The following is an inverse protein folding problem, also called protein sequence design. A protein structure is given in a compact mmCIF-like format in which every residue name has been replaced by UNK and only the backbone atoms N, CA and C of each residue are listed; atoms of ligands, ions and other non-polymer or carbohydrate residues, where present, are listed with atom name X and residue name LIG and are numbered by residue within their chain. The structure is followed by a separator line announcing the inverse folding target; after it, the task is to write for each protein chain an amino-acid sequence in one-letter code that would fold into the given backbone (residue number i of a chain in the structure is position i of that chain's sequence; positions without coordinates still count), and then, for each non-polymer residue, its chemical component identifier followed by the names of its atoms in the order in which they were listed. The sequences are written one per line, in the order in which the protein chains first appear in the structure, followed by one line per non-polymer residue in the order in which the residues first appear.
data_IF_010342221344
#
_entry.id   IF_010342221344
#
_cell.length_a   1.000
_cell.length_b   1.000
_cell.length_c   1.000
_cell.angle_alpha   90.00
_cell.angle_beta   90.00
_cell.angle_gamma   90.00
#
_symmetry.space_group_name_H-M   'P 1'
#
loop_
_entity.id
_entity.type
_entity.pdbx_description
1 polymer ?
#
# COMPACT_ATOMS: atom_id res chain seq x y z
N UNK A 1 -20.66 18.94 -31.25
CA UNK A 1 -20.54 19.31 -30.26
C UNK A 1 -21.22 18.73 -28.78
N UNK A 2 -20.02 17.29 -28.37
CA UNK A 2 -21.16 16.56 -27.64
C UNK A 2 -21.02 17.49 -26.06
N UNK A 3 -22.05 17.10 -25.35
CA UNK A 3 -22.43 17.92 -23.88
C UNK A 3 -21.78 17.38 -23.39
N UNK A 4 -21.21 17.75 -22.42
CA UNK A 4 -20.34 17.62 -20.47
C UNK A 4 -21.06 16.90 -19.85
N UNK A 5 -20.80 15.76 -19.74
CA UNK A 5 -21.45 14.83 -18.66
C UNK A 5 -21.36 15.04 -17.08
N UNK A 6 -21.51 15.75 -16.08
CA UNK A 6 -21.32 15.94 -14.77
C UNK A 6 -21.60 15.16 -13.85
N UNK A 7 -20.16 14.58 -13.19
CA UNK A 7 -20.49 13.64 -12.41
C UNK A 7 -21.31 13.50 -10.65
N UNK A 8 -22.59 14.60 -11.25
CA UNK A 8 -23.29 15.07 -10.66
C UNK A 8 -24.90 14.62 -11.02
N UNK A 9 -26.15 13.89 -10.11
CA UNK A 9 -26.92 13.76 -11.07
C UNK A 9 -27.79 14.98 -10.41
N UNK A 10 -28.94 15.39 -11.42
CA UNK A 10 -29.74 16.60 -10.81
C UNK A 10 -30.57 17.22 -9.56
N UNK A 11 -30.21 16.15 -8.88
CA UNK A 11 -30.81 16.17 -7.43
C UNK A 11 -30.06 16.78 -6.94
N UNK A 12 -27.99 16.80 -7.12
CA UNK A 12 -26.98 17.09 -6.51
C UNK A 12 -26.44 15.68 -5.75
N UNK A 13 -26.67 14.77 -5.93
CA UNK A 13 -26.53 13.85 -5.25
C UNK A 13 -25.44 13.02 -6.21
N UNK A 14 -23.56 12.26 -5.63
CA UNK A 14 -22.32 12.14 -6.34
C UNK A 14 -23.29 10.31 -6.88
N UNK A 15 -23.24 10.55 -7.71
CA UNK A 15 -22.81 9.00 -9.05
C UNK A 15 -22.33 8.49 -9.09
N UNK A 16 -20.79 8.44 -8.32
CA UNK A 16 -19.44 8.04 -8.11
C UNK A 16 -19.65 6.38 -6.96
N UNK A 17 -19.21 5.77 -7.90
CA UNK A 17 -18.18 4.41 -6.95
C UNK A 17 -17.17 5.19 -6.02
N UNK A 18 -17.11 6.00 -4.82
CA UNK A 18 -16.33 6.29 -3.66
C UNK A 18 -15.57 5.17 -3.31
N UNK A 19 -14.39 4.46 -3.71
CA UNK A 19 -13.23 4.18 -3.46
C UNK A 19 -12.04 4.81 -2.70
N UNK A 20 -12.54 5.89 -1.64
CA UNK A 20 -10.89 6.48 -1.14
C UNK A 20 -11.00 8.09 -2.45
N UNK A 21 -9.50 8.25 -2.03
CA UNK A 21 -9.19 9.07 -3.10
C UNK A 21 -8.99 8.73 -4.67
N UNK A 22 -9.24 7.65 -5.40
CA UNK A 22 -8.97 7.54 -6.23
C UNK A 22 -10.20 7.54 -6.95
N UNK A 23 -10.52 8.12 -7.74
CA UNK A 23 -11.80 8.22 -9.08
C UNK A 23 -11.26 7.26 -9.93
N UNK A 24 -11.37 5.87 -10.52
CA UNK A 24 -11.76 5.85 -12.01
C UNK A 24 -12.56 5.78 -12.40
N UNK A 25 -12.41 6.85 -14.02
CA UNK A 25 -13.65 7.04 -14.51
C UNK A 25 -14.19 5.53 -15.18
N UNK A 26 -15.19 6.25 -15.89
CA UNK A 26 -15.85 5.20 -16.92
C UNK A 26 -15.05 5.87 -18.32
N UNK A 27 -14.73 3.82 -18.70
CA UNK A 27 -13.92 4.24 -20.19
C UNK A 27 -12.63 3.90 -20.23
N UNK A 28 -12.07 3.63 -18.57
CA UNK A 28 -10.37 3.06 -18.75
C UNK A 28 -10.42 2.11 -19.71
N UNK A 29 -9.26 1.74 -19.77
CA UNK A 29 -8.90 0.36 -20.76
C UNK A 29 -8.94 -0.60 -19.85
N UNK A 30 -9.23 -1.85 -20.08
CA UNK A 30 -9.27 -2.68 -19.33
C UNK A 30 -7.80 -3.56 -19.35
N UNK A 31 -7.20 -3.24 -19.96
CA UNK A 31 -5.34 -3.38 -20.36
C UNK A 31 -4.64 -3.06 -19.64
N UNK A 32 -5.18 -0.88 -19.02
CA UNK A 32 -4.86 -0.25 -18.40
C UNK A 32 -4.05 -0.63 -17.49
N UNK A 33 -6.13 -0.86 -17.33
CA UNK A 33 -6.26 -1.21 -15.60
C UNK A 33 -5.24 -2.62 -14.74
N UNK A 34 -4.98 -3.56 -15.94
CA UNK A 34 -4.43 -4.63 -15.80
C UNK A 34 -3.08 -4.28 -15.58
N UNK A 35 -2.43 -3.61 -16.20
CA UNK A 35 -1.12 -3.05 -16.03
C UNK A 35 -0.47 -2.45 -14.51
N UNK A 36 -1.59 -1.42 -14.50
CA UNK A 36 -1.85 -0.43 -13.07
C UNK A 36 -1.56 -1.86 -12.33
N UNK A 37 -2.33 -2.26 -11.74
CA UNK A 37 -2.64 -3.57 -11.07
C UNK A 37 -1.65 -4.34 -10.39
N UNK A 38 -1.00 -4.74 -11.93
CA UNK A 38 0.63 -5.20 -11.97
C UNK A 38 1.68 -4.40 -11.18
N UNK A 39 1.44 -3.01 -11.78
CA UNK A 39 2.44 -2.61 -10.69
C UNK A 39 2.22 -2.39 -9.43
N UNK A 40 1.01 -1.85 -8.80
CA UNK A 40 0.66 -1.73 -7.35
C UNK A 40 1.08 -3.25 -6.88
N UNK A 41 0.63 -4.52 -7.50
CA UNK A 41 0.95 -5.82 -6.78
C UNK A 41 2.81 -5.75 -6.39
N UNK A 42 3.50 -5.43 -7.54
CA UNK A 42 4.84 -5.15 -7.27
C UNK A 42 5.22 -3.97 -6.28
N UNK A 43 4.95 -3.09 -5.78
CA UNK A 43 4.79 -2.10 -5.08
C UNK A 43 4.44 -2.56 -3.38
N UNK A 44 3.58 -3.32 -3.22
CA UNK A 44 3.28 -4.43 -2.26
C UNK A 44 3.92 -5.58 -2.25
N UNK A 45 5.16 -6.04 -2.80
CA UNK A 45 5.48 -6.84 -2.45
C UNK A 45 6.56 -6.95 -1.30
N UNK A 46 6.59 -7.62 -0.25
CA UNK A 46 7.58 -8.09 0.57
C UNK A 46 8.85 -8.15 0.19
N UNK A 47 9.78 -7.12 1.08
CA UNK A 47 11.18 -7.17 0.87
C UNK A 47 11.74 -8.63 0.72
N UNK A 48 13.41 -8.76 0.56
CA UNK A 48 13.91 -9.64 0.86
C UNK A 48 14.60 -9.58 2.74
N UNK A 49 15.00 -10.65 3.11
CA UNK A 49 15.31 -10.55 4.42
C UNK A 49 16.53 -10.11 4.53
N UNK A 50 17.43 -10.13 3.78
CA UNK A 50 18.30 -9.69 3.45
C UNK A 50 18.76 -8.18 3.31
N UNK A 51 17.79 -7.77 3.08
CA UNK A 51 17.77 -6.04 2.89
C UNK A 51 17.10 -5.46 3.93
N UNK A 52 16.17 -6.30 4.63
CA UNK A 52 15.34 -5.80 5.58
C UNK A 52 16.87 -5.72 6.96
N UNK A 53 17.19 -7.19 7.11
CA UNK A 53 18.29 -6.85 8.33
C UNK A 53 19.31 -5.62 7.93
N UNK A 54 19.43 -5.55 6.84
CA UNK A 54 20.43 -4.08 6.19
C UNK A 54 20.24 -2.58 7.59
N UNK A 55 18.41 -2.35 6.83
CA UNK A 55 18.16 -1.39 7.49
C UNK A 55 17.90 -1.74 8.87
N UNK A 56 17.21 -2.96 9.77
CA UNK A 56 17.17 -3.13 10.70
C UNK A 56 18.27 -2.69 12.03
N UNK A 57 19.81 -3.39 10.69
CA UNK A 57 21.05 -3.10 11.44
C UNK A 57 21.46 -1.83 11.42
N UNK A 58 21.07 -0.61 10.97
CA UNK A 58 21.22 0.81 10.47
C UNK A 58 20.72 1.35 11.87
N UNK A 59 19.31 1.20 11.97
CA UNK A 59 18.59 1.46 13.19
C UNK A 59 18.95 0.64 14.51
N UNK A 60 19.51 -0.10 14.82
CA UNK A 60 19.87 -0.97 15.93
C UNK A 60 21.23 0.01 16.35
N UNK A 61 22.00 0.52 15.08
CA UNK A 61 23.64 0.97 15.01
C UNK A 61 22.95 2.71 15.96
N UNK A 62 21.90 3.43 15.30
CA UNK A 62 21.45 4.77 15.21
C UNK A 62 20.56 4.63 16.45
N UNK A 63 20.63 3.88 17.51
CA UNK A 63 19.60 3.87 18.48
C UNK A 63 20.04 3.00 19.78
N UNK A 64 19.42 3.23 20.99
CA UNK A 64 19.92 2.62 22.73
C UNK A 64 19.39 1.75 22.97
N UNK A 65 19.66 0.28 23.15
CA UNK A 65 19.00 -0.87 23.77
C UNK A 65 18.36 -0.41 25.13
N UNK A 66 17.60 -0.76 25.21
CA UNK A 66 17.14 -0.28 26.83
C UNK A 66 17.27 -1.62 28.10
N UNK A 67 18.52 -2.02 27.73
CA UNK A 67 18.93 -3.22 28.92
C UNK A 67 18.60 -4.39 28.34
N UNK A 68 18.56 -4.83 26.94
CA UNK A 68 18.90 -6.23 26.69
C UNK A 68 20.30 -7.09 26.96
N UNK A 69 20.42 -8.01 27.17
CA UNK A 69 21.65 -8.75 26.59
C UNK A 69 21.84 -9.20 25.40
N UNK A 70 23.11 -9.64 24.97
CA UNK A 70 23.16 -9.26 23.43
C UNK A 70 22.47 -10.64 22.61
N UNK A 71 21.90 -11.70 23.56
CA UNK A 71 21.23 -12.85 22.89
C UNK A 71 20.27 -12.51 22.90
N UNK A 72 19.63 -11.60 23.71
CA UNK A 72 17.96 -10.94 23.51
C UNK A 72 17.77 -10.09 22.30
N UNK A 73 19.09 -9.11 22.10
CA UNK A 73 18.88 -8.19 21.12
C UNK A 73 18.93 -8.85 19.82
N UNK A 74 20.05 -9.90 19.73
CA UNK A 74 19.86 -11.17 18.66
C UNK A 74 18.15 -11.10 18.27
N UNK A 75 17.68 -12.05 19.12
CA UNK A 75 16.49 -12.44 18.56
C UNK A 75 15.04 -11.31 18.28
N UNK A 76 15.71 -10.25 18.84
CA UNK A 76 14.81 -8.78 18.96
C UNK A 76 14.82 -8.63 17.28
N UNK A 77 16.41 -8.54 17.08
CA UNK A 77 16.64 -7.71 15.10
C UNK A 77 16.19 -9.23 14.54
N UNK A 78 16.40 -10.10 14.27
CA UNK A 78 15.96 -11.27 13.93
C UNK A 78 14.10 -11.52 14.24
N UNK A 79 13.77 -11.26 14.89
CA UNK A 79 12.15 -11.08 15.05
C UNK A 79 11.52 -9.81 13.92
N UNK A 80 12.36 -8.85 14.20
CA UNK A 80 11.74 -7.92 13.58
C UNK A 80 12.05 -7.50 12.09
N UNK A 81 13.56 -8.36 11.49
CA UNK A 81 13.51 -8.77 10.11
C UNK A 81 12.43 -9.87 9.58
N UNK A 82 12.20 -10.80 10.46
CA UNK A 82 10.73 -11.74 9.66
C UNK A 82 9.84 -11.29 9.78
N UNK A 83 9.26 -9.73 10.36
CA UNK A 83 8.37 -9.35 10.58
C UNK A 83 8.07 -8.09 9.64
N UNK A 84 9.10 -7.65 9.56
CA UNK A 84 9.15 -6.39 8.54
C UNK A 84 9.48 -6.66 7.15
N UNK A 85 9.91 -8.20 6.81
CA UNK A 85 9.84 -8.68 5.50
C UNK A 85 8.54 -9.09 4.36
N UNK A 86 7.18 -8.89 5.50
CA UNK A 86 6.02 -8.59 5.18
C UNK A 86 5.51 -7.18 4.01
N UNK A 87 6.92 -5.81 4.28
CA UNK A 87 6.13 -4.94 3.75
C UNK A 87 7.37 -4.69 2.46
N UNK A 88 7.16 -3.62 1.75
CA UNK A 88 7.96 -3.55 0.67
C UNK A 88 9.62 -3.06 1.43
N UNK A 89 10.54 -3.04 0.66
CA UNK A 89 11.28 -2.19 1.52
C UNK A 89 11.66 -0.75 1.52
N UNK A 90 11.30 -0.38 0.78
CA UNK A 90 10.66 1.38 0.63
C UNK A 90 10.07 1.76 2.01
N UNK A 91 9.19 0.41 2.21
CA UNK A 91 8.34 1.00 3.38
C UNK A 91 9.20 0.79 4.58
N UNK A 92 9.94 -0.27 4.61
CA UNK A 92 11.13 -0.28 5.94
C UNK A 92 11.66 0.65 6.57
N UNK A 93 13.02 0.95 4.59
CA UNK A 93 13.41 2.10 4.74
C UNK A 93 12.90 3.35 5.25
N UNK A 94 11.91 3.55 4.87
CA UNK A 94 10.63 5.32 5.40
C UNK A 94 10.70 4.65 7.06
N UNK A 95 10.29 3.44 7.39
CA UNK A 95 10.25 3.76 8.80
C UNK A 95 10.99 3.69 9.73
N UNK A 96 12.59 3.04 9.37
CA UNK A 96 13.75 2.96 10.27
C UNK A 96 14.28 4.59 10.00
N UNK A 97 13.83 5.40 9.06
CA UNK A 97 14.89 6.69 9.14
C UNK A 97 13.85 7.68 9.74
N UNK A 98 12.44 7.40 9.82
CA UNK A 98 11.20 8.57 10.35
C UNK A 98 11.77 7.97 11.68
N UNK A 99 12.28 7.19 12.52
CA UNK A 99 12.12 6.65 13.67
C UNK A 99 13.19 7.28 14.26
N UNK A 100 14.07 7.56 13.51
CA UNK A 100 15.29 7.87 13.52
C UNK A 100 15.64 9.48 13.55
N UNK A 101 14.94 9.83 13.28
CA UNK A 101 14.47 11.45 12.80
C UNK A 101 13.79 11.73 13.83
N UNK A 102 13.05 11.66 14.89
CA UNK A 102 12.17 11.99 15.66
C UNK A 102 10.84 11.95 15.93
N UNK A 103 10.60 10.77 14.93
CA UNK A 103 9.25 10.02 14.97
C UNK A 103 8.67 9.22 16.42
N UNK A 104 9.66 9.21 17.27
CA UNK A 104 9.25 8.91 18.68
C UNK A 104 10.50 8.77 19.36
N UNK A 105 10.65 9.18 20.84
CA UNK A 105 12.17 8.58 21.26
C UNK A 105 13.31 8.21 21.06
N UNK A 106 13.43 9.56 20.00
CA UNK A 106 14.56 8.85 18.95
C UNK A 106 15.65 8.25 20.07
N UNK A 107 16.31 8.23 21.05
CA UNK A 107 17.54 7.97 21.66
C UNK A 107 17.42 5.83 21.62
N UNK A 108 15.99 5.75 21.94
CA UNK A 108 16.03 4.41 22.05
C UNK A 108 14.97 3.41 21.02
N UNK A 109 15.45 2.11 20.68
CA UNK A 109 15.31 1.09 20.29
C UNK A 109 13.43 0.77 19.66
N UNK A 110 13.27 1.04 18.85
CA UNK A 110 11.32 0.72 18.25
C UNK A 110 10.93 -0.56 18.97
N UNK A 111 9.76 -0.43 19.58
CA UNK A 111 9.12 -1.85 19.80
C UNK A 111 8.58 -2.22 18.41
N UNK A 112 8.52 -3.07 18.62
CA UNK A 112 7.89 -4.07 17.21
C UNK A 112 6.44 -3.33 16.75
N UNK A 113 5.39 -2.98 17.76
CA UNK A 113 4.16 -2.14 17.28
C UNK A 113 4.41 -0.99 16.52
N UNK A 114 5.46 0.08 17.35
CA UNK A 114 5.53 1.06 16.85
C UNK A 114 6.09 0.96 15.12
N UNK A 115 7.12 0.55 14.82
CA UNK A 115 7.52 0.47 13.51
C UNK A 115 6.32 -0.19 12.80
N UNK A 116 5.37 -0.90 13.22
CA UNK A 116 4.31 -1.63 12.36
C UNK A 116 3.03 -0.97 12.00
N UNK A 117 2.97 0.02 12.50
CA UNK A 117 2.26 1.64 12.70
C UNK A 117 2.63 2.38 12.00
N UNK A 118 3.71 2.28 11.82
CA UNK A 118 4.30 3.95 10.74
C UNK A 118 4.75 3.00 9.13
N UNK A 119 4.78 1.53 9.04
CA UNK A 119 4.67 0.64 8.15
C UNK A 119 2.94 0.54 7.60
N UNK A 120 2.14 0.10 8.34
CA UNK A 120 0.52 -0.07 7.92
C UNK A 120 0.30 1.80 7.48
N UNK A 121 0.42 2.53 8.36
CA UNK A 121 0.45 3.87 7.44
C UNK A 121 0.40 4.17 6.30
N UNK A 122 1.77 3.75 6.14
CA UNK A 122 2.61 3.82 4.67
C UNK A 122 2.05 3.13 3.57
N UNK A 123 1.45 1.89 4.28
CA UNK A 123 0.71 0.75 3.32
C UNK A 123 -0.58 1.16 2.88
N UNK A 124 -1.54 1.90 3.92
CA UNK A 124 -2.54 1.97 3.75
C UNK A 124 -3.48 2.48 2.76
N UNK A 125 -2.35 3.82 1.42
CA UNK A 125 -2.68 3.80 0.13
C UNK A 125 -2.47 3.21 -0.87
N UNK A 126 -1.95 2.19 -0.97
CA UNK A 126 -1.16 1.21 -2.28
C UNK A 126 -2.08 0.07 -1.54
N UNK A 127 -2.24 0.03 -0.29
CA UNK A 127 -3.36 -1.33 0.10
C UNK A 127 -5.29 -0.76 -0.67
N UNK A 128 -5.48 0.27 -0.57
CA UNK A 128 -6.61 0.53 -0.88
C UNK A 128 -6.79 0.81 -2.71
N UNK A 129 -5.78 1.11 -3.27
CA UNK A 129 -5.34 1.27 -4.62
C UNK A 129 -5.59 0.06 -5.39
N UNK A 130 -4.87 -0.75 -4.88
CA UNK A 130 -5.19 -2.75 -5.32
C UNK A 130 -6.04 -3.11 -5.21
N UNK A 131 -6.93 -2.63 -3.86
CA UNK A 131 -8.39 -2.92 -3.58
C UNK A 131 -9.29 -2.62 -4.57
N UNK A 132 -9.34 -1.21 -5.12
CA UNK A 132 -10.32 -0.35 -5.88
C UNK A 132 -9.78 -1.02 -7.67
N UNK A 133 -8.79 -1.32 -8.12
CA UNK A 133 -7.84 -1.78 -9.37
C UNK A 133 -8.80 -3.09 -9.15
N UNK A 134 -8.40 -3.92 -8.29
CA UNK A 134 -9.22 -5.42 -8.60
C UNK A 134 -10.75 -5.32 -8.64
N UNK A 135 -11.95 -4.63 -7.57
CA UNK A 135 -13.16 -4.44 -7.54
C UNK A 135 -13.32 -3.80 -9.19
N UNK A 136 -12.89 -3.05 -9.40
CA UNK A 136 -13.34 -2.59 -10.77
C UNK A 136 -12.92 -3.47 -12.32
N UNK A 137 -11.59 -4.56 -12.06
CA UNK A 137 -11.60 -5.45 -12.91
C UNK A 137 -12.90 -6.73 -12.89
N UNK A 138 -12.83 -7.03 -11.91
CA UNK A 138 -14.30 -8.10 -11.33
C UNK A 138 -15.34 -7.67 -11.65
N UNK A 139 -15.94 -5.91 -11.75
CA UNK A 139 -17.35 -5.79 -12.29
C UNK A 139 -17.02 -6.20 -13.72
N UNK A 140 -18.32 -6.56 -14.31
CA UNK A 140 -18.50 -6.22 -15.54
C UNK A 140 -18.76 -4.94 -16.35
N UNK A 141 -17.61 -4.76 -17.07
CA UNK A 141 -18.22 -3.00 -17.91
C UNK A 141 -19.81 -3.21 -18.62
N UNK A 142 -20.27 -2.39 -18.35
CA UNK A 142 -21.60 -2.24 -19.16
C UNK A 142 -20.80 -2.22 -20.15
N UNK A 143 -20.06 -1.59 -21.27
CA UNK A 143 -19.67 -1.74 -22.60
C UNK A 143 -19.74 -3.29 -23.25
N UNK A 144 -19.56 -4.36 -22.24
CA UNK A 144 -19.95 -5.88 -22.45
C UNK A 144 -21.67 -6.28 -22.86
N UNK A 145 -22.43 -5.11 -22.22
CA UNK A 145 -23.45 -5.63 -21.88
C UNK A 145 -24.61 -5.14 -22.98
N UNK A 146 -23.84 -4.38 -24.27
CA UNK A 146 -24.62 -3.63 -25.01
C UNK A 146 -24.53 -4.14 -25.94
N UNK A 147 -23.15 -5.11 -26.27
CA UNK A 147 -22.98 -5.67 -27.74
C UNK A 147 -23.75 -7.34 -27.76
N UNK A 148 -24.38 -7.34 -26.55
CA UNK A 148 -24.92 -9.17 -26.35
C UNK A 148 -26.61 -8.64 -26.63
N UNK A 149 -26.78 -7.28 -26.84
CA UNK A 149 -28.14 -7.37 -26.92
C UNK A 149 -28.61 -6.94 -28.45
N UNK A 150 -27.72 -7.27 -29.23
CA UNK A 150 -28.00 -6.84 -31.12
C UNK A 150 -28.32 -8.01 -31.73
N UNK A 151 -27.47 -9.51 -31.15
CA UNK A 151 -27.54 -10.55 -32.17
C UNK A 151 -28.89 -11.66 -31.71
N UNK A 152 -30.08 -11.03 -31.62
CA UNK A 152 -31.30 -11.23 -31.59
C UNK A 152 -32.39 -10.32 -32.42
N UNK A 153 -32.18 -10.38 -33.77
CA UNK A 153 -33.33 -10.63 -34.88
C UNK A 153 -33.52 -11.24 -35.96
#
# INVERSE_FOLDING_TARGET
MTSKTSAFGSDGQFEGLKLGPFAIKKGWDRQALTQDLAIVREQCRGARKSEVAHEVAKLMVRTKSRAHGDGESRLMAETMVADLSAYPIDVVRFACEYWVEGGGDAKFTPSWPELREICEKRMDGRLRLRRALKYTLSEPSDTDRTTRGEART
#
